data_IF_638265426038
#
_entry.id   IF_638265426038
#
_cell.length_a   1.000
_cell.length_b   1.000
_cell.length_c   1.000
_cell.angle_alpha   90.00
_cell.angle_beta   90.00
_cell.angle_gamma   90.00
#
_symmetry.space_group_name_H-M   'P 1'
#
loop_
_entity.id
_entity.type
_entity.pdbx_description
1 polymer ?
#
# COMPACT_ATOMS: atom_id res chain seq x y z
N UNK A 1 -11.92 -3.02 24.20
CA UNK A 1 -10.69 -1.97 23.76
C UNK A 1 -9.76 -2.38 24.52
N UNK A 2 -9.67 -2.61 25.64
CA UNK A 2 -8.26 -3.42 26.31
C UNK A 2 -7.32 -4.45 25.83
N UNK A 3 -8.02 -5.11 25.13
CA UNK A 3 -7.22 -6.85 24.00
C UNK A 3 -6.88 -6.13 23.29
N UNK A 4 -7.47 -4.74 22.43
CA UNK A 4 -6.27 -4.13 21.66
C UNK A 4 -5.33 -3.51 21.84
N UNK A 5 -5.41 -2.54 23.15
CA UNK A 5 -4.54 -1.61 23.67
C UNK A 5 -3.55 -3.08 23.67
N UNK A 6 -3.73 -4.49 24.64
CA UNK A 6 -2.50 -5.12 24.61
C UNK A 6 -2.00 -5.25 23.42
N UNK A 7 -2.62 -5.51 22.28
CA UNK A 7 -2.14 -5.83 21.19
C UNK A 7 -1.15 -4.75 20.54
N UNK A 8 -0.94 -3.41 20.96
CA UNK A 8 -0.20 -2.27 20.77
C UNK A 8 0.61 -1.91 21.71
N UNK A 9 1.05 -2.75 22.66
CA UNK A 9 2.00 -2.59 23.85
C UNK A 9 3.13 -3.05 23.05
N UNK A 10 4.05 -2.22 23.12
CA UNK A 10 5.35 -2.37 22.35
C UNK A 10 5.89 -2.87 23.64
N UNK A 11 6.78 -3.80 23.62
CA UNK A 11 8.06 -4.36 24.88
C UNK A 11 9.06 -2.97 24.57
N UNK A 12 9.74 -2.93 25.86
CA UNK A 12 11.06 -2.04 26.07
C UNK A 12 11.53 -1.88 25.26
N UNK A 13 12.16 -3.33 24.06
CA UNK A 13 13.51 -3.33 23.33
C UNK A 13 12.56 -2.60 21.98
N UNK A 14 11.56 -2.74 21.59
CA UNK A 14 10.74 -2.74 20.46
C UNK A 14 10.13 -0.69 20.62
N UNK A 15 10.28 -0.53 22.07
CA UNK A 15 10.17 0.78 22.73
C UNK A 15 11.26 1.79 21.75
N UNK A 16 12.71 1.39 22.70
CA UNK A 16 13.69 1.48 22.72
C UNK A 16 14.37 1.63 20.75
N UNK A 17 14.20 0.69 20.14
CA UNK A 17 14.63 0.07 18.86
C UNK A 17 13.52 1.56 17.91
N UNK A 18 12.54 1.96 18.19
CA UNK A 18 11.79 2.81 17.21
C UNK A 18 12.07 4.03 18.14
N UNK A 19 12.48 4.03 19.08
CA UNK A 19 13.27 5.70 19.66
C UNK A 19 14.32 6.27 18.97
N UNK A 20 15.09 5.00 18.63
CA UNK A 20 16.27 5.49 17.34
C UNK A 20 16.11 5.12 16.19
N UNK A 21 14.66 4.94 15.55
CA UNK A 21 14.37 5.36 13.67
C UNK A 21 14.36 7.59 13.74
N UNK A 22 15.19 7.26 13.21
CA UNK A 22 15.45 8.75 12.24
C UNK A 22 14.78 8.75 11.44
N UNK A 23 13.31 9.59 11.71
CA UNK A 23 12.81 9.90 10.65
C UNK A 23 12.68 11.25 10.02
N UNK A 24 13.75 11.38 8.53
CA UNK A 24 13.89 12.91 8.31
C UNK A 24 12.91 13.20 7.93
N UNK A 25 12.53 14.68 8.06
CA UNK A 25 11.61 15.80 7.68
C UNK A 25 11.43 15.51 6.01
N UNK A 26 10.19 15.11 5.04
CA UNK A 26 10.06 14.56 3.81
C UNK A 26 9.05 16.28 3.00
N UNK A 27 10.13 16.45 2.52
CA UNK A 27 9.24 17.49 1.73
C UNK A 27 8.10 16.26 0.66
N UNK A 28 6.88 16.82 0.95
CA UNK A 28 5.83 16.25 0.03
C UNK A 28 5.97 16.59 -1.30
N UNK A 29 6.00 15.25 -2.05
CA UNK A 29 6.25 15.11 -3.41
C UNK A 29 7.50 15.46 -4.38
N UNK A 30 8.70 15.30 -3.27
CA UNK A 30 10.27 15.21 -3.57
C UNK A 30 10.88 13.97 -3.24
N UNK A 31 10.81 13.35 -2.46
CA UNK A 31 11.02 12.29 -1.60
C UNK A 31 10.26 11.27 -1.07
N UNK A 32 10.82 9.73 -1.36
CA UNK A 32 9.70 8.50 -0.64
C UNK A 32 9.80 8.99 0.74
N UNK A 33 8.64 8.71 1.11
CA UNK A 33 8.43 8.48 2.53
C UNK A 33 9.48 6.88 3.33
N UNK A 34 9.43 6.91 4.55
CA UNK A 34 10.21 5.97 5.17
C UNK A 34 8.75 4.80 4.47
N UNK A 35 7.93 5.15 5.12
CA UNK A 35 6.41 4.27 4.66
C UNK A 35 6.51 3.69 3.31
N UNK A 36 6.53 4.71 2.33
CA UNK A 36 6.82 3.94 0.44
C UNK A 36 8.23 3.21 0.27
N UNK A 37 8.89 3.54 1.08
CA UNK A 37 10.11 2.59 0.46
C UNK A 37 9.86 1.25 1.84
N UNK A 38 9.48 1.14 2.96
CA UNK A 38 9.09 0.54 3.21
C UNK A 38 8.05 -0.79 2.77
N UNK A 39 7.50 -0.03 2.75
CA UNK A 39 6.03 -1.05 1.57
C UNK A 39 6.90 -1.36 0.74
N UNK A 40 7.58 -0.83 -0.11
CA UNK A 40 7.43 -0.92 -1.84
C UNK A 40 8.76 -2.11 -2.28
N UNK A 41 9.74 -1.89 -1.16
CA UNK A 41 10.81 -2.54 -1.37
C UNK A 41 10.83 -3.89 -1.87
N UNK A 42 10.97 -4.37 -2.47
CA UNK A 42 10.71 -5.34 -3.57
C UNK A 42 10.07 -6.37 -4.28
N UNK A 43 8.95 -4.93 -4.43
CA UNK A 43 7.90 -5.10 -5.47
C UNK A 43 8.87 -5.17 -6.77
N UNK A 44 8.30 -6.03 -7.51
CA UNK A 44 8.71 -6.70 -9.02
C UNK A 44 7.97 -5.79 -9.99
N UNK A 45 7.54 -4.97 -11.06
CA UNK A 45 6.71 -4.90 -11.76
C UNK A 45 6.71 -5.58 -13.00
N UNK A 46 5.65 -6.15 -13.21
CA UNK A 46 5.84 -7.84 -14.34
C UNK A 46 4.94 -7.15 -15.70
N UNK A 47 3.87 -6.25 -15.12
CA UNK A 47 3.38 -5.68 -16.38
C UNK A 47 2.66 -4.14 -16.33
N UNK A 48 2.66 -3.36 -17.32
CA UNK A 48 2.25 -1.74 -16.98
C UNK A 48 1.57 -1.58 -18.49
N UNK A 49 0.03 -1.46 -18.47
CA UNK A 49 -1.02 -1.06 -19.24
C UNK A 49 -1.75 0.44 -18.92
N UNK A 50 -2.26 1.31 -19.90
CA UNK A 50 -3.28 2.53 -19.14
C UNK A 50 -4.16 2.32 -18.43
N UNK A 51 -3.90 2.38 -17.04
CA UNK A 51 -5.17 2.20 -16.12
C UNK A 51 -5.12 0.77 -15.61
N UNK A 52 -3.68 0.04 -15.45
CA UNK A 52 -3.69 -1.56 -15.31
C UNK A 52 -1.99 -1.78 -14.73
N UNK A 53 -2.38 -2.25 -13.79
CA UNK A 53 -0.63 -3.06 -13.55
C UNK A 53 -0.32 -4.35 -13.03
N UNK A 54 0.32 -5.32 -13.41
CA UNK A 54 0.44 -6.48 -12.73
C UNK A 54 1.96 -6.20 -11.56
N UNK A 55 1.83 -6.33 -10.22
CA UNK A 55 3.54 -6.87 -9.74
C UNK A 55 3.54 -8.15 -8.96
N UNK A 56 4.93 -8.66 -9.29
CA UNK A 56 4.89 -9.68 -8.28
C UNK A 56 5.30 -9.51 -6.55
N UNK A 57 5.04 -9.70 -5.76
CA UNK A 57 5.80 -9.42 -4.29
C UNK A 57 6.14 -10.66 -3.46
N UNK A 58 7.37 -10.85 -2.66
CA UNK A 58 7.68 -11.79 -2.36
C UNK A 58 7.24 -11.21 -0.94
N UNK A 59 6.72 -11.65 0.58
CA UNK A 59 6.17 -11.39 1.74
C UNK A 59 7.72 -11.11 2.55
N UNK A 60 7.99 -10.10 3.14
CA UNK A 60 9.75 -10.11 3.37
C UNK A 60 9.36 -9.97 4.96
N UNK A 61 9.83 -10.23 5.77
CA UNK A 61 9.70 -10.78 7.37
C UNK A 61 9.40 -9.03 7.96
N UNK A 62 10.06 -8.15 7.53
CA UNK A 62 9.65 -7.00 7.97
C UNK A 62 8.47 -6.49 7.88
N UNK A 63 7.71 -7.02 7.25
CA UNK A 63 5.91 -6.51 6.42
C UNK A 63 5.18 -7.64 7.95
N UNK A 64 5.63 -8.32 7.88
CA UNK A 64 4.68 -9.72 8.86
C UNK A 64 4.34 -9.46 10.44
N UNK A 65 3.02 -9.53 10.81
CA UNK A 65 3.00 -9.61 12.29
C UNK A 65 3.90 -10.96 12.88
N UNK A 66 3.25 -11.14 14.65
CA UNK A 66 3.65 -11.91 14.96
C UNK A 66 3.75 -13.24 15.02
N UNK A 67 2.63 -13.70 13.90
CA UNK A 67 2.01 -15.00 13.57
C UNK A 67 2.83 -14.93 12.24
N UNK A 68 3.90 -14.54 11.69
CA UNK A 68 4.69 -14.32 10.31
C UNK A 68 3.33 -14.22 9.49
N UNK A 69 2.12 -14.28 9.44
CA UNK A 69 1.73 -13.97 8.43
C UNK A 69 2.13 -11.45 7.79
N UNK A 70 1.48 -11.85 6.30
CA UNK A 70 1.51 -10.39 5.99
C UNK A 70 0.47 -9.32 7.06
N UNK A 71 1.25 -8.41 7.48
CA UNK A 71 0.21 -7.93 8.18
C UNK A 71 -0.95 -7.02 7.48
N UNK A 72 -2.33 -6.74 8.12
CA UNK A 72 -2.97 -6.08 7.85
C UNK A 72 -2.98 -4.84 7.56
N UNK A 73 -1.66 -4.11 8.38
CA UNK A 73 -1.16 -2.50 7.79
C UNK A 73 -0.05 -2.78 6.82
N UNK A 74 0.43 -3.79 6.34
CA UNK A 74 1.31 -4.25 5.15
C UNK A 74 0.04 -4.34 3.95
N UNK A 75 -1.24 -4.69 4.17
CA UNK A 75 -1.49 -5.13 2.83
C UNK A 75 -2.64 -3.88 2.62
N UNK A 76 -2.97 -3.09 3.34
CA UNK A 76 -3.33 -1.53 3.47
C UNK A 76 -2.64 -0.94 2.71
N UNK A 77 -1.28 -0.47 3.06
CA UNK A 77 -0.46 0.22 2.21
C UNK A 77 0.05 -0.05 1.09
N UNK A 78 -0.12 -1.59 0.63
CA UNK A 78 -0.18 -2.17 -0.58
C UNK A 78 -1.11 -1.73 -1.24
N UNK A 79 -2.31 -1.38 -0.99
CA UNK A 79 -3.22 -1.21 -1.89
C UNK A 79 -3.19 0.40 -1.65
N UNK A 80 -2.76 0.72 -1.15
CA UNK A 80 -2.78 2.61 -0.92
C UNK A 80 -1.79 2.71 -2.10
N UNK A 81 -0.25 1.96 -1.78
CA UNK A 81 0.59 2.57 -2.71
C UNK A 81 0.03 2.11 -4.54
N UNK A 82 -0.40 1.20 -4.68
CA UNK A 82 -0.62 0.35 -6.00
C UNK A 82 -1.48 1.37 -6.45
N UNK A 83 -2.46 1.83 -5.64
CA UNK A 83 -3.93 1.88 -6.29
C UNK A 83 -3.85 3.18 -6.66
N UNK A 84 -2.73 4.36 -5.98
CA UNK A 84 -2.69 5.65 -6.61
C UNK A 84 -1.43 5.40 -7.94
N UNK A 85 -0.78 4.18 -7.77
CA UNK A 85 0.13 4.61 -9.27
C UNK A 85 -0.52 4.41 -10.23
N UNK A 86 -1.25 4.01 -10.49
CA UNK A 86 -2.29 3.99 -11.91
C UNK A 86 -2.67 4.91 -12.13
N UNK A 87 -2.74 6.53 -11.29
CA UNK A 87 -3.34 7.56 -11.71
C UNK A 87 -2.45 8.86 -11.11
N UNK A 88 -1.05 8.39 -10.78
CA UNK A 88 -0.12 9.20 -10.95
C UNK A 88 0.11 9.75 -11.88
N UNK A 89 0.54 11.03 -11.97
CA UNK A 89 1.14 11.60 -13.23
C UNK A 89 2.42 12.61 -12.81
N UNK A 90 3.28 12.30 -13.13
CA UNK A 90 5.02 12.98 -13.11
C UNK A 90 4.25 14.64 -13.45
N UNK A 91 4.61 15.47 -12.37
CA UNK A 91 4.57 17.02 -12.44
C UNK A 91 3.20 17.30 -12.08
N UNK A 92 2.01 16.57 -11.81
CA UNK A 92 0.74 17.17 -11.44
C UNK A 92 0.82 17.08 -9.80
N UNK A 93 0.02 17.61 -9.14
CA UNK A 93 -0.14 17.44 -7.25
C UNK A 93 -0.90 16.00 -7.42
N UNK A 94 0.02 15.85 -6.10
CA UNK A 94 -0.07 14.25 -5.69
C UNK A 94 -1.93 13.98 -5.24
N UNK A 95 -2.13 12.88 -5.97
CA UNK A 95 -3.42 12.82 -5.18
C UNK A 95 -3.68 12.26 -4.17
N UNK A 96 -5.06 12.70 -2.81
CA UNK A 96 -5.12 12.32 -1.64
C UNK A 96 -5.86 11.54 -1.73
N UNK A 97 -5.92 9.94 -1.12
CA UNK A 97 -6.65 9.63 -0.62
C UNK A 97 -8.08 10.24 0.32
N UNK A 98 -8.94 9.64 -0.33
CA UNK A 98 -10.61 10.13 0.15
C UNK A 98 -11.17 8.80 0.62
N UNK A 99 -11.08 7.61 0.37
CA UNK A 99 -11.72 6.73 0.76
C UNK A 99 -11.09 5.15 0.35
N UNK A 100 -10.67 4.31 0.99
CA UNK A 100 -10.73 3.60 1.23
C UNK A 100 -11.45 2.15 2.03
N UNK A 101 -11.58 0.91 0.75
CA UNK A 101 -11.98 -0.06 1.57
C UNK A 101 -11.49 -1.51 1.30
N UNK A 102 -10.99 -2.54 1.83
CA UNK A 102 -10.32 -3.46 1.87
C UNK A 102 -11.15 -4.91 2.64
N UNK A 103 -11.01 -5.79 2.09
CA UNK A 103 -11.41 -6.85 1.69
C UNK A 103 -10.47 -7.68 2.42
N UNK A 104 -10.07 -8.54 3.47
CA UNK A 104 -9.08 -9.39 4.37
C UNK A 104 -9.74 -10.69 3.89
N UNK A 105 -9.01 -11.76 3.22
CA UNK A 105 -9.58 -12.88 2.19
C UNK A 105 -9.42 -13.91 3.23
N UNK A 106 -7.48 -14.17 2.49
CA UNK A 106 -6.95 -15.49 3.24
C UNK A 106 -5.59 -14.88 3.93
N UNK A 107 -4.77 -16.01 4.90
CA UNK A 107 -3.72 -15.38 5.07
C UNK A 107 -2.30 -15.32 4.24
N UNK A 108 -1.44 -14.56 4.16
CA UNK A 108 -0.12 -15.06 3.82
C UNK A 108 1.19 -14.95 4.58
N UNK A 109 2.18 -15.98 3.87
CA UNK A 109 3.16 -16.28 5.10
C UNK A 109 4.25 -15.46 4.63
N UNK A 110 5.08 -15.65 5.47
CA UNK A 110 6.71 -15.02 4.89
C UNK A 110 7.24 -15.68 3.83
N UNK A 111 7.88 -15.81 2.90
CA UNK A 111 8.26 -15.90 1.49
C UNK A 111 7.32 -16.61 0.87
N UNK A 112 5.87 -16.34 0.92
CA UNK A 112 4.84 -16.50 -0.18
C UNK A 112 4.98 -15.53 -1.29
N UNK A 113 4.94 -15.81 -2.37
CA UNK A 113 4.87 -15.09 -3.90
C UNK A 113 3.41 -14.63 -4.25
N UNK A 114 3.28 -12.68 -4.05
CA UNK A 114 2.01 -12.54 -4.24
C UNK A 114 1.77 -12.09 -5.35
N UNK A 115 0.57 -12.30 -6.31
CA UNK A 115 0.62 -11.21 -7.89
C UNK A 115 -0.34 -10.13 -6.64
N UNK A 116 -0.12 -8.86 -7.48
CA UNK A 116 -0.77 -7.76 -7.18
C UNK A 116 -1.35 -7.61 -8.34
N UNK A 117 -2.23 -7.31 -8.59
CA UNK A 117 -3.13 -6.92 -9.87
C UNK A 117 -3.95 -5.48 -9.63
N UNK A 118 -3.73 -4.32 -10.17
CA UNK A 118 -4.56 -2.72 -9.94
C UNK A 118 -4.82 -2.54 -11.89
N UNK A 119 -5.96 -2.06 -10.77
CA UNK A 119 -6.91 -1.43 -12.34
C UNK A 119 -7.24 -0.06 -11.92
N UNK A 120 -7.71 0.79 -12.81
CA UNK A 120 -8.60 1.95 -13.23
C UNK A 120 -9.87 1.58 -13.14
N UNK A 121 -10.52 1.62 -12.26
CA UNK A 121 -12.31 1.64 -11.98
C UNK A 121 -12.75 3.00 -12.86
N UNK A 122 -12.27 3.94 -13.13
CA UNK A 122 -12.90 5.47 -13.97
C UNK A 122 -12.41 6.85 -12.89
N UNK A 123 -12.68 7.36 -13.80
CA UNK A 123 -12.79 9.44 -13.53
C UNK A 123 -13.57 10.17 -13.48
N UNK A 124 -14.09 10.63 -12.34
CA UNK A 124 -14.78 11.91 -13.19
C UNK A 124 -14.39 12.70 -12.18
N UNK A 125 -14.29 13.88 -13.23
CA UNK A 125 -13.32 14.96 -12.61
C UNK A 125 -11.93 15.15 -12.11
N UNK A 126 -11.73 15.73 -10.51
CA UNK A 126 -10.49 15.32 -10.12
C UNK A 126 -10.47 13.95 -9.55
N UNK A 127 -11.54 13.12 -9.20
CA UNK A 127 -11.92 11.89 -8.41
C UNK A 127 -11.88 10.74 -9.09
N UNK A 128 -10.77 10.02 -8.89
CA UNK A 128 -10.79 8.45 -9.66
C UNK A 128 -10.47 7.39 -8.12
N UNK A 129 -10.95 6.03 -9.07
CA UNK A 129 -11.79 5.15 -8.37
C UNK A 129 -10.56 4.20 -8.70
N UNK A 130 -9.54 3.20 -8.19
CA UNK A 130 -8.71 2.28 -8.72
C UNK A 130 -9.31 1.02 -7.64
N UNK A 131 -8.86 -0.19 -8.47
CA UNK A 131 -8.83 -1.54 -7.22
C UNK A 131 -7.74 -2.80 -7.31
N UNK A 132 -7.20 -3.06 -6.37
CA UNK A 132 -6.36 -3.86 -6.01
C UNK A 132 -6.43 -5.29 -5.66
N UNK A 133 -6.53 -6.44 -6.15
CA UNK A 133 -6.74 -7.79 -5.68
C UNK A 133 -5.01 -8.24 -5.95
N UNK A 134 -4.64 -8.86 -4.60
CA UNK A 134 -3.69 -9.51 -3.89
C UNK A 134 -3.95 -10.91 -4.03
N UNK A 135 -3.40 -12.26 -4.95
CA UNK A 135 -3.26 -13.12 -4.79
C UNK A 135 -1.78 -13.96 -4.53
N UNK A 136 -1.88 -15.17 -3.77
CA UNK A 136 -0.88 -15.66 -3.57
C UNK A 136 -0.81 -16.73 -5.03
N UNK A 137 0.61 -16.85 -5.60
CA UNK A 137 0.71 -17.88 -6.60
C UNK A 137 0.89 -18.79 -6.81
N UNK A 138 1.11 -19.48 -5.43
CA UNK A 138 1.17 -20.90 -4.94
C UNK A 138 -0.16 -21.52 -5.23
N UNK A 139 -1.21 -21.03 -4.35
CA UNK A 139 -2.53 -21.43 -3.94
C UNK A 139 -3.46 -21.09 -4.91
N UNK A 140 -2.83 -19.80 -5.32
CA UNK A 140 -4.42 -19.39 -6.35
C UNK A 140 -5.55 -18.65 -5.00
N UNK A 141 -5.23 -18.61 -3.82
CA UNK A 141 -6.28 -17.76 -3.46
C UNK A 141 -6.03 -16.00 -3.36
N UNK A 142 -7.58 -15.40 -3.00
CA UNK A 142 -7.29 -14.34 -2.98
C UNK A 142 -7.02 -14.31 -1.42
N UNK A 143 -5.50 -12.92 -1.16
CA UNK A 143 -5.43 -12.65 0.26
C UNK A 143 -6.44 -11.47 0.56
N UNK A 144 -6.26 -10.78 -0.09
CA UNK A 144 -7.06 -9.53 -0.01
C UNK A 144 -7.64 -8.89 -1.27
N UNK A 145 -8.68 -7.86 -1.54
CA UNK A 145 -9.28 -6.99 -2.49
C UNK A 145 -9.05 -5.92 -1.65
N UNK A 146 -8.80 -4.99 -2.41
CA UNK A 146 -8.96 -3.26 -2.31
C UNK A 146 -9.55 -2.38 -3.20
N UNK A 147 -10.33 -1.88 -2.70
CA UNK A 147 -10.71 -0.36 -3.57
C UNK A 147 -10.25 1.33 -2.64
N UNK A 148 -10.15 1.82 -3.92
CA UNK A 148 -8.77 3.28 -3.35
C UNK A 148 -9.39 4.37 -4.29
N UNK A 149 -10.34 4.95 -3.56
CA UNK A 149 -10.92 6.26 -4.33
C UNK A 149 -9.85 7.46 -3.78
N UNK A 150 -9.09 8.17 -4.74
CA UNK A 150 -8.13 9.15 -4.78
C UNK A 150 -9.05 10.58 -5.20
N UNK A 151 -8.80 11.79 -5.11
CA UNK A 151 -9.10 13.14 -5.53
C UNK A 151 -7.40 13.97 -5.91
N UNK A 152 -7.62 14.77 -6.91
CA UNK A 152 -6.58 15.42 -6.80
C UNK A 152 -7.51 16.80 -7.67
N UNK A 153 -6.79 17.92 -6.86
CA UNK A 153 -7.35 19.31 -7.13
C UNK A 153 -6.82 20.04 -8.47
N UNK A 154 -7.74 20.26 -9.11
CA UNK A 154 -7.18 20.81 -10.69
C UNK A 154 -6.28 21.89 -9.92
N UNK A 155 -4.94 21.76 -10.78
CA UNK A 155 -3.65 22.65 -10.22
C UNK A 155 -4.74 24.50 -10.50
N UNK A 156 -5.23 25.08 -9.76
CA UNK A 156 -5.07 26.40 -9.94
C UNK A 156 -4.83 27.01 -11.65
N UNK A 157 -5.26 27.15 -12.61
CA UNK A 157 -4.68 28.04 -13.43
C UNK A 157 -4.59 29.21 -13.25
N UNK A 158 -3.29 29.51 -12.20
CA UNK A 158 -3.03 30.95 -12.92
C UNK A 158 -2.41 31.19 -14.03
N UNK A 159 -3.93 31.70 -15.26
CA UNK A 159 -3.92 32.60 -16.00
C UNK A 159 -4.15 33.82 -15.40
#
# INVERSE_FOLDING_TARGET
MEDAKKCLELTPDESEAVSRVVVPEIRVGKEPSLYDIFATTGIRVDRVEPGFAVCSFKVPPRLTDKDGNLSNGAIANLVDVAGASLIYVMGLPMNVSVDMSISYVSKAKIDDELEITSKRLGQKGGYSGTSVLMRNKATGEIVAEGRHSLFRSAAASKL
#
